data_IF_551993231124
#
_entry.id   IF_551993231124
#
_cell.length_a   1.000
_cell.length_b   1.000
_cell.length_c   1.000
_cell.angle_alpha   90.00
_cell.angle_beta   90.00
_cell.angle_gamma   90.00
#
_symmetry.space_group_name_H-M   'P 1'
#
loop_
_entity.id
_entity.type
_entity.pdbx_description
1 polymer ?
#
# COMPACT_ATOMS: atom_id res chain seq x y z
N UNK A 1 28.96 -5.49 7.04
CA UNK A 1 28.81 -4.12 6.06
C UNK A 1 28.69 -2.74 6.88
N UNK A 2 29.22 -1.52 6.83
CA UNK A 2 28.01 -0.51 7.12
C UNK A 2 27.70 -0.02 5.60
N UNK A 3 26.29 0.20 5.37
CA UNK A 3 25.72 0.42 4.35
C UNK A 3 25.24 1.88 4.17
N UNK A 4 25.31 2.55 2.79
CA UNK A 4 25.49 3.87 2.73
C UNK A 4 23.90 4.70 2.52
N UNK A 5 23.18 4.02 3.44
CA UNK A 5 22.23 4.55 3.37
C UNK A 5 21.54 4.85 5.09
N UNK A 6 20.73 5.31 5.72
CA UNK A 6 20.72 5.66 7.38
C UNK A 6 18.93 4.76 7.82
N UNK A 7 18.00 4.61 6.39
CA UNK A 7 16.70 3.90 6.89
C UNK A 7 16.39 2.34 6.07
N UNK A 8 15.58 1.96 7.05
CA UNK A 8 15.29 0.86 6.53
C UNK A 8 14.52 0.19 5.19
N UNK A 9 13.79 1.61 4.72
CA UNK A 9 12.74 1.14 3.82
C UNK A 9 12.63 0.65 2.51
N UNK A 10 13.77 0.96 1.80
CA UNK A 10 14.40 -0.17 0.75
C UNK A 10 14.55 -1.24 1.14
N UNK A 11 15.38 -1.48 2.11
CA UNK A 11 15.60 -3.19 2.35
C UNK A 11 14.31 -3.87 2.56
N UNK A 12 13.24 -3.36 3.30
CA UNK A 12 12.09 -3.94 3.73
C UNK A 12 10.98 -3.78 2.23
N UNK A 13 11.00 -2.68 1.23
CA UNK A 13 10.55 -3.03 -0.13
C UNK A 13 10.76 -4.64 -0.68
N UNK A 14 11.87 -4.37 -0.58
CA UNK A 14 12.80 -5.65 -1.16
C UNK A 14 12.79 -7.09 -0.26
N UNK A 15 13.01 -7.05 0.81
CA UNK A 15 12.63 -8.35 1.17
C UNK A 15 11.22 -8.69 1.49
N UNK A 16 10.19 -8.25 -0.03
CA UNK A 16 8.86 -9.26 0.54
C UNK A 16 8.36 -8.62 -1.15
N UNK A 17 9.08 -8.22 -2.08
CA UNK A 17 8.66 -8.19 -3.43
C UNK A 17 8.63 -9.41 -3.71
N UNK A 18 7.42 -9.58 -4.42
CA UNK A 18 6.93 -10.91 -4.44
C UNK A 18 6.68 -10.88 -6.58
N UNK A 19 6.77 -9.77 -6.82
CA UNK A 19 6.40 -9.45 -8.31
C UNK A 19 7.83 -10.15 -9.42
N UNK A 20 7.01 -10.81 -9.92
CA UNK A 20 7.32 -12.21 -11.08
C UNK A 20 8.18 -11.03 -12.26
N UNK A 21 9.74 -10.85 -12.71
CA UNK A 21 10.03 -10.94 -13.54
C UNK A 21 9.00 -9.88 -14.68
N UNK A 22 7.84 -10.34 -15.05
CA UNK A 22 7.13 -9.95 -16.36
C UNK A 22 6.06 -8.46 -15.65
N UNK A 23 5.92 -8.85 -14.03
CA UNK A 23 5.52 -7.96 -13.25
C UNK A 23 6.17 -6.44 -13.45
N UNK A 24 7.60 -6.65 -12.91
CA UNK A 24 8.96 -5.80 -12.92
C UNK A 24 9.19 -5.07 -14.41
N UNK A 25 8.66 -5.69 -15.67
CA UNK A 25 9.03 -5.09 -16.80
C UNK A 25 9.78 -5.95 -17.61
N UNK A 26 10.27 -6.42 -16.99
CA UNK A 26 11.41 -7.78 -17.53
C UNK A 26 11.28 -8.76 -18.74
N UNK A 27 11.87 -8.65 -19.87
CA UNK A 27 11.85 -9.66 -20.56
C UNK A 27 11.82 -10.93 -20.17
N UNK A 28 11.04 -12.07 -20.61
CA UNK A 28 11.10 -13.15 -20.33
C UNK A 28 11.99 -13.76 -20.88
N UNK A 29 13.37 -14.11 -21.01
CA UNK A 29 14.31 -14.29 -21.70
C UNK A 29 15.98 -13.58 -21.42
N UNK A 30 16.32 -13.03 -20.33
CA UNK A 30 17.45 -12.30 -20.52
C UNK A 30 18.12 -12.35 -19.35
N UNK A 31 17.55 -13.43 -18.37
CA UNK A 31 18.20 -13.06 -17.06
C UNK A 31 17.82 -14.88 -16.48
N UNK A 32 19.00 -15.29 -16.28
CA UNK A 32 19.24 -16.68 -15.78
C UNK A 32 19.02 -16.46 -14.58
N UNK A 33 18.37 -16.01 -13.92
CA UNK A 33 17.43 -16.13 -12.26
C UNK A 33 17.19 -17.38 -12.31
N UNK A 34 17.79 -17.76 -10.96
CA UNK A 34 17.25 -18.71 -10.05
C UNK A 34 15.91 -18.87 -9.95
N UNK A 35 15.06 -18.05 -10.14
CA UNK A 35 13.81 -18.20 -9.58
C UNK A 35 12.71 -19.09 -10.06
N UNK A 36 12.23 -20.05 -9.93
CA UNK A 36 11.64 -21.31 -10.83
C UNK A 36 10.51 -20.26 -11.83
N UNK A 37 10.66 -20.55 -12.83
CA UNK A 37 10.26 -20.19 -14.58
C UNK A 37 8.56 -20.91 -13.64
N UNK A 38 7.99 -20.51 -13.34
CA UNK A 38 6.45 -20.64 -12.88
C UNK A 38 5.62 -21.04 -14.35
N UNK A 39 5.24 -22.23 -14.28
CA UNK A 39 4.93 -22.42 -15.89
C UNK A 39 3.73 -21.61 -16.13
N UNK A 40 3.09 -21.95 -17.70
CA UNK A 40 2.39 -20.79 -18.02
C UNK A 40 0.81 -21.17 -17.32
N UNK A 41 0.53 -22.05 -16.66
CA UNK A 41 -0.57 -22.58 -15.93
C UNK A 41 -0.86 -22.11 -15.08
N UNK A 42 0.37 -21.38 -13.92
CA UNK A 42 0.52 -21.34 -13.09
C UNK A 42 1.34 -19.87 -12.93
N UNK A 43 1.05 -18.90 -14.19
CA UNK A 43 1.10 -17.98 -14.15
C UNK A 43 -0.37 -17.35 -14.35
N UNK A 44 -0.91 -18.17 -15.30
CA UNK A 44 -2.52 -17.68 -15.35
C UNK A 44 -3.80 -17.21 -13.79
N UNK A 45 -3.17 -17.59 -12.82
CA UNK A 45 -3.21 -18.10 -12.02
C UNK A 45 -3.15 -16.77 -10.79
N UNK A 46 -2.14 -16.22 -10.94
CA UNK A 46 -1.41 -14.64 -10.59
C UNK A 46 -2.62 -13.47 -11.06
N UNK A 47 -2.76 -12.69 -9.89
CA UNK A 47 -3.08 -11.38 -10.48
C UNK A 47 -2.54 -11.30 -11.69
N UNK A 48 -3.44 -10.35 -12.63
CA UNK A 48 -3.29 -10.08 -13.93
C UNK A 48 -2.13 -11.02 -15.07
N UNK A 49 -2.38 -12.20 -14.53
CA UNK A 49 -1.46 -13.31 -15.14
C UNK A 49 -0.08 -13.40 -14.89
N UNK A 50 0.45 -12.43 -13.46
CA UNK A 50 1.95 -12.44 -13.45
C UNK A 50 2.88 -11.63 -14.39
N UNK A 51 1.70 -10.80 -15.10
CA UNK A 51 2.49 -10.14 -16.13
C UNK A 51 1.92 -8.96 -16.17
N UNK A 52 1.42 -7.97 -15.95
CA UNK A 52 0.63 -6.53 -15.95
C UNK A 52 1.88 -5.54 -15.20
N UNK A 53 2.19 -4.91 -15.73
CA UNK A 53 3.33 -4.29 -15.10
C UNK A 53 3.09 -3.99 -13.83
N UNK A 54 3.28 -4.18 -12.73
CA UNK A 54 3.09 -3.51 -11.54
C UNK A 54 4.60 -2.23 -11.10
N UNK A 55 4.40 -1.19 -11.03
CA UNK A 55 5.67 -0.30 -10.80
C UNK A 55 6.75 -0.62 -9.13
N UNK A 56 5.93 -0.46 -8.27
CA UNK A 56 6.22 -0.58 -7.39
C UNK A 56 5.98 -1.71 -6.59
N UNK A 57 6.65 -2.72 -5.22
CA UNK A 57 6.42 -3.72 -4.45
C UNK A 57 5.43 -3.48 -3.84
N UNK A 58 4.57 -4.14 -3.09
CA UNK A 58 3.27 -4.16 -2.27
C UNK A 58 4.33 -3.86 -1.00
N UNK A 59 5.35 -3.74 -0.88
CA UNK A 59 6.13 -2.83 0.15
C UNK A 59 6.38 -1.54 -0.45
N UNK A 60 5.76 -0.15 -0.40
CA UNK A 60 6.39 1.06 -1.28
C UNK A 60 5.55 2.14 -0.53
N UNK A 61 5.75 3.49 -1.00
CA UNK A 61 5.21 4.70 -0.86
C UNK A 61 3.60 4.72 -1.73
N UNK A 62 2.79 5.13 -0.90
CA UNK A 62 1.18 4.65 -1.13
C UNK A 62 1.52 5.27 -2.77
N UNK A 63 0.46 4.69 -3.78
CA UNK A 63 0.02 5.06 -4.96
C UNK A 63 -1.04 5.97 -5.50
N UNK A 64 -2.01 5.84 -4.96
CA UNK A 64 -3.11 7.15 -4.40
C UNK A 64 -3.62 7.46 -3.31
N UNK A 65 -3.54 8.45 -3.92
CA UNK A 65 -4.95 9.45 -2.51
C UNK A 65 -6.12 9.57 -3.09
N UNK A 66 -7.02 9.34 -1.52
CA UNK A 66 -8.30 9.31 -1.19
C UNK A 66 -8.92 10.63 -1.16
N UNK A 67 -8.58 11.66 -2.53
CA UNK A 67 -9.00 12.60 -2.71
C UNK A 67 -10.29 12.75 -2.80
N UNK A 68 -10.84 14.08 -2.60
CA UNK A 68 -12.46 14.57 -3.11
C UNK A 68 -12.66 15.42 -3.33
N UNK A 69 -11.25 16.64 -3.42
CA UNK A 69 -11.85 17.57 -4.61
C UNK A 69 -12.12 17.74 -5.48
N UNK A 70 -12.45 18.76 -5.57
CA UNK A 70 -12.59 18.30 -7.81
C UNK A 70 -11.28 18.95 -8.72
N UNK A 71 -11.54 17.82 -9.40
CA UNK A 71 -9.69 18.06 -10.44
C UNK A 71 -8.56 17.42 -9.26
N UNK A 72 -8.91 17.02 -8.26
CA UNK A 72 -7.48 16.94 -7.35
C UNK A 72 -6.97 15.05 -8.08
N UNK A 73 -8.13 14.25 -8.08
CA UNK A 73 -7.79 12.97 -8.90
C UNK A 73 -6.87 13.12 -9.94
N UNK A 74 -7.31 13.71 -10.89
CA UNK A 74 -6.08 14.09 -12.59
C UNK A 74 -4.78 14.78 -11.86
N UNK A 75 -5.38 15.68 -10.94
CA UNK A 75 -4.12 16.57 -10.47
C UNK A 75 -3.01 15.82 -9.44
N UNK A 76 -3.34 15.14 -8.93
CA UNK A 76 -2.49 14.65 -7.17
C UNK A 76 -1.66 13.26 -7.77
N UNK A 77 -2.75 12.67 -8.55
CA UNK A 77 -2.74 10.88 -8.39
C UNK A 77 -2.21 10.60 -9.83
N UNK A 78 -0.99 11.20 -10.20
CA UNK A 78 -0.26 11.03 -11.82
C UNK A 78 0.96 10.15 -11.50
N UNK A 79 0.77 8.96 -10.33
CA UNK A 79 1.53 7.87 -11.10
C UNK A 79 0.90 6.85 -11.82
N UNK A 80 1.74 5.77 -12.44
CA UNK A 80 1.00 4.70 -12.76
C UNK A 80 0.35 3.79 -12.17
N UNK A 81 -0.52 3.74 -11.22
CA UNK A 81 -1.13 2.56 -10.88
C UNK A 81 -2.10 1.53 -11.20
N UNK A 82 -1.84 0.47 -11.35
CA UNK A 82 -2.70 -0.49 -12.08
C UNK A 82 -3.61 -0.81 -10.93
N UNK A 83 -4.74 -1.33 -12.16
CA UNK A 83 -6.19 -1.63 -11.29
C UNK A 83 -6.66 -2.69 -11.90
N UNK A 84 -7.34 -3.40 -10.75
CA UNK A 84 -7.60 -4.74 -11.04
C UNK A 84 -9.45 -4.65 -11.45
N UNK A 85 -9.50 -4.85 -12.64
CA UNK A 85 -10.65 -4.61 -13.41
C UNK A 85 -11.96 -5.34 -13.07
N UNK A 86 -11.84 -6.36 -12.74
CA UNK A 86 -13.23 -7.03 -11.75
C UNK A 86 -13.52 -6.10 -10.83
N UNK A 87 -12.29 -6.25 -9.62
CA UNK A 87 -12.54 -5.34 -8.66
C UNK A 87 -12.98 -4.22 -8.30
N UNK A 88 -12.79 -3.27 -9.34
CA UNK A 88 -13.53 -1.87 -10.18
C UNK A 88 -14.49 -1.80 -10.36
N UNK A 89 -14.76 -2.86 -11.07
CA UNK A 89 -16.42 -3.02 -11.88
C UNK A 89 -17.27 -3.34 -10.83
N UNK A 90 -16.61 -4.26 -9.51
CA UNK A 90 -17.38 -4.66 -8.43
C UNK A 90 -17.91 -3.27 -7.73
N UNK A 91 -16.81 -2.92 -7.25
CA UNK A 91 -16.86 -1.57 -6.25
C UNK A 91 -17.93 -0.48 -7.27
N UNK A 92 -17.57 -0.17 -8.35
CA UNK A 92 -18.86 0.68 -8.78
C UNK A 92 -20.02 0.38 -9.00
N UNK A 93 -20.18 -0.98 -9.05
CA UNK A 93 -21.66 -1.52 -9.13
C UNK A 93 -22.30 -1.73 -7.56
N UNK A 94 -21.47 -1.53 -6.74
CA UNK A 94 -21.68 -1.27 -5.23
C UNK A 94 -21.99 0.01 -5.12
N UNK A 95 -21.82 1.21 -5.87
CA UNK A 95 -21.73 2.54 -5.06
C UNK A 95 -20.66 3.30 -4.88
N UNK A 96 -19.14 2.16 -4.64
CA UNK A 96 -18.31 2.77 -3.98
C UNK A 96 -18.05 4.15 -5.02
N UNK A 97 -17.35 5.77 -4.52
CA UNK A 97 -17.13 6.91 -5.12
C UNK A 97 -15.51 6.06 -5.80
N UNK A 98 -15.50 6.72 -7.09
CA UNK A 98 -14.11 6.80 -8.05
C UNK A 98 -12.62 7.01 -7.31
N UNK A 99 -12.63 7.65 -6.03
CA UNK A 99 -11.16 7.96 -5.85
C UNK A 99 -11.51 6.42 -4.32
N UNK A 100 -12.10 5.62 -3.76
CA UNK A 100 -12.17 4.80 -3.63
C UNK A 100 -12.05 3.82 -3.75
N UNK A 101 -12.79 3.41 -4.66
CA UNK A 101 -12.99 2.23 -5.91
C UNK A 101 -11.28 1.80 -6.34
N UNK A 102 -10.71 3.11 -7.59
CA UNK A 102 -9.45 3.17 -7.56
C UNK A 102 -8.84 2.58 -6.95
N UNK A 103 -8.90 3.08 -5.13
CA UNK A 103 -7.33 2.89 -4.12
C UNK A 103 -8.17 1.36 -3.82
N UNK A 104 -8.90 0.75 -3.67
CA UNK A 104 -9.05 -0.69 -3.58
C UNK A 104 -8.80 -1.27 -4.77
N UNK A 105 -9.29 -0.78 -5.53
CA UNK A 105 -8.99 -2.40 -6.99
C UNK A 105 -7.21 -2.10 -7.49
N UNK A 106 -6.61 -0.69 -6.78
CA UNK A 106 -5.43 -1.18 -6.99
C UNK A 106 -4.73 -2.28 -5.77
N UNK A 107 -5.34 -2.60 -4.73
CA UNK A 107 -4.55 -3.28 -4.08
C UNK A 107 -5.03 -4.75 -4.07
N UNK A 108 -6.04 -4.99 -5.01
CA UNK A 108 -6.56 -5.72 -5.66
C UNK A 108 -5.52 -6.52 -6.90
N UNK A 109 -4.64 -5.79 -7.07
CA UNK A 109 -3.57 -5.68 -8.02
C UNK A 109 -2.61 -7.01 -7.56
N UNK A 110 -2.45 -7.74 -6.86
CA UNK A 110 -1.64 -8.63 -5.92
C UNK A 110 -2.61 -9.61 -5.15
N UNK A 111 -1.72 -11.02 -5.13
CA UNK A 111 -1.90 -12.15 -4.95
C UNK A 111 -2.10 -12.03 -3.46
N UNK A 112 -2.90 -12.76 -2.42
CA UNK A 112 -2.72 -13.11 -1.06
C UNK A 112 -1.84 -13.74 -0.88
N UNK A 113 -0.87 -13.35 -0.26
CA UNK A 113 0.50 -14.05 0.90
C UNK A 113 -0.11 -15.33 1.42
N UNK A 114 -0.80 -14.57 2.40
CA UNK A 114 -1.19 -15.70 3.50
C UNK A 114 -2.55 -15.48 3.78
N UNK A 115 -3.08 -17.16 4.15
CA UNK A 115 -4.52 -17.30 3.92
C UNK A 115 -4.31 -18.40 5.46
N UNK A 116 -5.29 -17.45 6.09
CA UNK A 116 -5.38 -18.02 7.43
C UNK A 116 -6.56 -19.37 7.19
N UNK A 117 -5.74 -20.72 7.89
CA UNK A 117 -6.53 -21.80 7.75
C UNK A 117 -8.28 -21.88 9.12
N UNK A 118 -8.86 -22.00 8.13
CA UNK A 118 -10.22 -22.27 8.52
C UNK A 118 -10.74 -20.90 7.64
N UNK A 119 -10.23 -19.70 7.20
CA UNK A 119 -11.06 -18.93 6.67
C UNK A 119 -11.10 -19.65 5.28
N UNK A 120 -11.32 -20.23 4.79
CA UNK A 120 -11.02 -21.38 3.20
C UNK A 120 -12.22 -20.49 2.16
N UNK A 121 -13.20 -20.21 3.54
CA UNK A 121 -14.16 -19.74 2.17
C UNK A 121 -14.99 -18.51 2.97
N UNK A 122 -15.18 -17.74 1.65
CA UNK A 122 -15.78 -16.07 2.12
C UNK A 122 -17.18 -16.13 3.03
N UNK A 123 -16.77 -15.08 4.42
CA UNK A 123 -18.07 -15.03 4.87
C UNK A 123 -18.81 -13.66 4.56
N UNK A 124 -19.70 -13.72 4.60
CA UNK A 124 -20.44 -12.08 4.12
C UNK A 124 -20.38 -11.34 5.89
N UNK A 125 -20.56 -12.21 6.82
CA UNK A 125 -19.68 -11.89 8.37
C UNK A 125 -18.08 -11.39 8.55
N UNK A 126 -17.40 -11.76 7.79
CA UNK A 126 -16.27 -11.66 7.85
C UNK A 126 -15.49 -10.93 6.89
N UNK A 127 -14.15 -10.49 7.76
CA UNK A 127 -13.43 -9.24 6.09
C UNK A 127 -11.77 -10.27 6.50
N UNK A 128 -11.90 -11.13 6.91
CA UNK A 128 -10.73 -11.58 6.96
C UNK A 128 -9.90 -11.94 5.11
N UNK A 129 -10.58 -12.49 4.46
CA UNK A 129 -9.96 -12.20 2.85
C UNK A 129 -9.92 -10.92 2.32
N UNK A 130 -10.72 -9.75 2.71
CA UNK A 130 -10.29 -8.31 2.61
C UNK A 130 -9.13 -7.54 3.24
N UNK A 131 -8.87 -8.81 4.44
CA UNK A 131 -7.54 -7.95 5.26
C UNK A 131 -6.49 -9.12 4.73
N UNK A 132 -6.38 -9.97 4.03
CA UNK A 132 -5.51 -10.79 3.68
C UNK A 132 -5.12 -10.14 2.71
N UNK A 133 -5.49 -9.51 1.67
CA UNK A 133 -5.11 -8.78 0.85
C UNK A 133 -4.32 -6.86 1.50
N UNK A 134 -5.29 -6.49 2.20
CA UNK A 134 -4.84 -5.02 2.96
C UNK A 134 -3.93 -4.94 3.43
N UNK A 135 -3.69 -6.10 4.65
CA UNK A 135 -2.58 -6.08 5.37
C UNK A 135 -1.36 -6.25 5.02
N UNK A 136 -1.33 -6.95 3.69
CA UNK A 136 -0.09 -7.57 2.14
C UNK A 136 0.18 -6.04 2.03
N UNK A 137 -0.35 -5.20 1.66
CA UNK A 137 0.07 -4.01 1.15
C UNK A 137 0.34 -2.99 1.88
N UNK A 138 1.76 -3.06 1.97
CA UNK A 138 2.14 -2.12 3.19
C UNK A 138 2.88 -0.94 2.80
N UNK A 139 1.80 0.31 2.90
CA UNK A 139 2.56 1.45 2.40
C UNK A 139 2.83 2.73 3.18
N UNK A 140 3.56 3.76 3.14
CA UNK A 140 3.85 4.44 3.72
C UNK A 140 2.75 5.08 4.65
N UNK A 141 1.50 5.27 3.96
CA UNK A 141 0.29 5.35 5.11
C UNK A 141 -0.57 4.00 5.01
N UNK A 142 -1.64 4.03 6.02
CA UNK A 142 -2.76 2.74 5.76
C UNK A 142 -3.77 3.63 6.11
N UNK A 143 -5.12 3.28 5.17
CA UNK A 143 -6.17 3.33 5.48
C UNK A 143 -7.29 2.29 5.59
N UNK A 144 -7.61 2.69 6.98
CA UNK A 144 -8.01 1.30 7.77
C UNK A 144 -9.60 1.64 7.67
N UNK A 145 -10.36 0.47 7.03
CA UNK A 145 -11.49 0.56 7.67
C UNK A 145 -12.07 0.10 8.84
N UNK A 146 -13.36 0.34 9.54
CA UNK A 146 -13.97 0.26 10.71
C UNK A 146 -14.04 -0.89 10.37
N UNK A 147 -13.45 -2.24 11.60
CA UNK A 147 -14.22 -3.38 11.98
C UNK A 147 -15.93 -3.38 11.76
N UNK A 148 -16.11 -4.68 11.66
CA UNK A 148 -17.08 -5.23 11.79
C UNK A 148 -17.73 -4.76 13.53
N UNK A 149 -19.31 -4.49 13.02
CA UNK A 149 -19.50 -3.55 14.16
C UNK A 149 -19.44 -5.11 15.86
N UNK A 150 -19.05 -4.92 16.68
CA UNK A 150 -19.37 -5.86 17.75
C UNK A 150 -20.40 -5.38 18.35
N UNK A 151 -20.99 -6.35 19.07
CA UNK A 151 -22.30 -6.25 19.89
C UNK A 151 -22.00 -5.36 21.46
N UNK A 152 -20.76 -5.56 21.73
CA UNK A 152 -20.21 -5.19 22.77
C UNK A 152 -18.77 -4.53 22.63
N UNK A 153 -18.37 -3.18 22.92
CA UNK A 153 -16.71 -2.40 23.50
C UNK A 153 -17.42 -1.11 22.27
N UNK A 154 -15.99 -0.59 22.27
CA UNK A 154 -15.78 0.68 21.76
C UNK A 154 -15.99 0.82 20.28
N UNK A 155 -16.87 1.10 19.78
CA UNK A 155 -16.79 2.07 18.43
C UNK A 155 -15.14 2.18 17.54
N UNK A 156 -15.15 1.47 16.78
CA UNK A 156 -13.46 1.84 16.17
C UNK A 156 -14.20 2.24 14.31
N UNK A 157 -13.98 3.59 14.33
CA UNK A 157 -14.16 4.08 12.88
C UNK A 157 -12.68 4.10 12.13
N UNK A 158 -13.08 4.77 10.72
CA UNK A 158 -12.27 4.65 9.59
C UNK A 158 -10.95 5.14 10.90
N UNK A 159 -9.48 4.57 10.22
CA UNK A 159 -8.11 5.16 11.07
C UNK A 159 -7.17 5.63 9.80
N UNK A 160 -6.38 6.02 9.89
CA UNK A 160 -5.17 6.10 9.12
C UNK A 160 -3.89 5.60 9.77
N UNK A 161 -3.16 5.09 9.83
CA UNK A 161 -2.13 4.89 10.19
C UNK A 161 -0.51 5.22 9.69
N UNK A 162 0.09 6.13 10.24
CA UNK A 162 1.09 6.35 9.45
C UNK A 162 2.20 5.15 10.01
N UNK A 163 3.64 4.83 8.53
CA UNK A 163 4.31 3.94 8.98
C UNK A 163 5.62 4.06 8.48
N UNK A 164 5.92 5.45 8.18
CA UNK A 164 7.53 5.53 7.72
C UNK A 164 8.52 6.34 9.17
N UNK A 165 7.74 6.49 9.93
CA UNK A 165 9.03 6.15 11.45
C UNK A 165 9.84 5.12 11.46
N UNK A 166 11.32 5.14 11.40
CA UNK A 166 11.96 4.74 12.20
C UNK A 166 12.19 4.20 13.93
N UNK A 167 12.09 3.20 14.30
CA UNK A 167 12.04 2.93 16.23
C UNK A 167 13.79 3.99 16.91
N UNK A 168 12.89 4.50 17.48
CA UNK A 168 14.15 5.42 18.43
C UNK A 168 14.71 3.84 19.26
N UNK A 169 15.83 4.37 19.91
CA UNK A 169 16.32 3.38 20.90
C UNK A 169 15.72 3.82 22.26
N UNK A 170 15.37 4.84 22.50
CA UNK A 170 14.79 4.89 24.06
C UNK A 170 13.23 5.07 24.03
N UNK A 171 12.46 4.86 24.89
CA UNK A 171 10.77 5.31 24.93
C UNK A 171 10.22 6.73 25.04
N UNK A 172 11.66 7.74 25.72
CA UNK A 172 11.29 9.00 25.64
C UNK A 172 11.27 9.25 23.88
N UNK A 173 12.09 9.18 22.84
CA UNK A 173 12.25 9.27 21.27
C UNK A 173 11.30 8.69 20.91
N UNK A 174 10.83 7.91 21.26
CA UNK A 174 9.44 7.32 20.51
C UNK A 174 8.43 7.67 20.75
N UNK A 175 8.18 7.96 21.78
CA UNK A 175 7.01 9.05 22.62
C UNK A 175 7.21 10.24 21.93
N UNK A 176 8.33 11.04 21.97
CA UNK A 176 8.33 12.17 21.14
C UNK A 176 7.77 12.51 19.52
N UNK A 177 8.28 11.85 19.19
CA UNK A 177 7.87 11.37 17.46
C UNK A 177 5.82 10.88 17.39
N UNK A 178 5.75 10.03 18.36
CA UNK A 178 4.58 9.91 18.29
C UNK A 178 3.61 11.01 18.72
N UNK A 179 3.83 11.55 19.69
CA UNK A 179 3.23 12.99 20.08
C UNK A 179 2.96 13.88 18.82
N UNK A 180 4.51 13.72 18.21
CA UNK A 180 5.06 14.82 17.22
C UNK A 180 3.60 14.40 15.68
N UNK A 181 3.95 13.23 15.62
CA UNK A 181 2.56 12.36 14.52
C UNK A 181 1.11 13.22 14.93
N UNK A 182 1.09 12.56 16.57
CA UNK A 182 -0.28 13.31 16.60
C UNK A 182 -0.88 14.66 16.47
N UNK A 183 0.20 15.49 17.16
CA UNK A 183 -0.01 17.32 16.96
C UNK A 183 -0.10 17.90 15.24
N UNK A 184 0.29 16.96 14.64
CA UNK A 184 1.05 17.84 12.95
C UNK A 184 -0.59 16.98 12.73
N UNK A 185 -1.23 16.04 12.62
CA UNK A 185 -2.74 15.46 12.68
C UNK A 185 -3.47 16.16 13.26
N UNK A 186 -3.49 16.83 14.14
CA UNK A 186 -4.47 17.61 14.89
C UNK A 186 -4.30 19.04 14.40
N UNK A 187 -3.61 19.52 13.64
CA UNK A 187 -3.08 20.48 13.19
C UNK A 187 -3.76 20.68 11.67
N UNK A 188 -3.58 19.63 11.43
CA UNK A 188 -3.94 19.30 9.77
C UNK A 188 -5.25 19.38 10.07
N UNK A 189 -6.33 18.81 11.09
CA UNK A 189 -7.96 18.85 10.82
C UNK A 189 -7.90 20.26 11.41
N UNK A 190 -7.68 20.42 12.46
CA UNK A 190 -8.33 21.82 13.18
C UNK A 190 -7.85 22.93 12.50
N UNK A 191 -7.53 22.80 11.16
CA UNK A 191 -6.89 23.78 9.95
C UNK A 191 -7.66 23.72 8.77
N UNK A 192 -8.07 22.95 8.86
CA UNK A 192 -8.43 22.18 7.09
C UNK A 192 -7.60 22.31 6.36
N UNK A 193 -5.97 22.07 6.74
CA UNK A 193 -5.04 21.86 5.83
C UNK A 193 -5.02 21.36 4.51
N UNK A 194 -4.91 21.73 3.02
CA UNK A 194 -4.99 21.23 2.59
C UNK A 194 -3.03 21.06 1.78
N UNK A 195 -2.63 19.75 2.08
CA UNK A 195 -1.01 19.34 1.79
C UNK A 195 -0.93 18.31 0.72
N UNK A 196 -2.24 18.51 -0.26
CA UNK A 196 -1.87 17.48 -1.61
C UNK A 196 -0.71 18.17 -2.55
N UNK A 197 0.24 16.89 -3.10
CA UNK A 197 0.94 17.41 -4.50
C UNK A 197 1.43 16.37 -4.99
N UNK A 198 1.46 16.39 -6.63
CA UNK A 198 1.53 15.21 -7.23
C UNK A 198 2.64 14.26 -6.76
N UNK A 199 1.79 12.91 -6.69
CA UNK A 199 2.22 11.60 -6.19
C UNK A 199 3.93 11.16 -6.32
N UNK A 200 4.23 11.90 -7.68
CA UNK A 200 5.45 11.81 -8.27
C UNK A 200 6.60 12.22 -7.52
N UNK A 201 6.12 13.75 -7.26
CA UNK A 201 7.00 13.98 -5.85
C UNK A 201 7.07 13.72 -4.93
N UNK A 202 6.49 13.01 -3.96
CA UNK A 202 5.94 12.20 -3.19
C UNK A 202 7.21 11.10 -3.17
N UNK A 203 6.85 10.35 -4.39
CA UNK A 203 8.07 9.19 -4.70
C UNK A 203 9.02 9.71 -4.86
N UNK A 204 9.55 11.09 -5.21
CA UNK A 204 10.41 12.06 -5.52
C UNK A 204 11.38 11.63 -4.63
N UNK A 205 10.68 12.28 -3.09
CA UNK A 205 10.68 12.63 -1.85
C UNK A 205 11.68 11.16 -1.23
N UNK A 206 10.62 10.11 -1.45
CA UNK A 206 11.81 8.88 -0.94
C UNK A 206 12.59 8.41 -1.18
N UNK A 207 13.20 8.80 -2.35
CA UNK A 207 14.50 8.64 -2.45
C UNK A 207 15.96 9.30 -1.72
N UNK A 208 15.83 10.73 -1.69
CA UNK A 208 16.84 11.74 -0.77
C UNK A 208 16.42 11.15 0.38
N UNK A 209 15.58 10.63 1.11
CA UNK A 209 15.30 10.01 2.55
C UNK A 209 16.39 8.76 2.98
N UNK A 210 16.48 8.48 1.56
CA UNK A 210 17.54 6.87 2.38
C UNK A 210 18.96 7.20 1.70
N UNK A 211 19.45 8.73 1.56
CA UNK A 211 20.65 8.75 1.58
C UNK A 211 21.75 9.11 3.00
N UNK A 212 22.55 8.31 3.07
CA UNK A 212 23.19 8.77 4.34
C UNK A 212 23.35 10.11 4.91
N UNK A 213 23.30 10.84 5.54
CA UNK A 213 23.09 11.92 6.21
C UNK A 213 22.08 12.50 5.19
N UNK A 214 20.97 11.60 5.07
CA UNK A 214 19.94 12.24 4.39
C UNK A 214 18.85 13.31 5.37
N UNK A 215 18.13 14.55 5.17
CA UNK A 215 17.71 15.49 5.96
C UNK A 215 16.17 14.79 5.16
#
# INVERSE_FOLDING_TARGET
>A
RLADTDVRWSVISASVDDRTPGERGQVMGESGSPHATLSSKDMLQLAGGGMVRLPKSRYASISRYLANCQGCQERFNDLEAPLDPEALALLYDAGIDDSLAKHVAHLFTRDPLTLQRGHEVQSVEETDHFEAIQSTNWQTVRWKPPPKRKACGPRVGWRVEFRSMEVGLTDFENAAFTTFVVLVSRVILAFDLNLYMPLSLVDENMAPAHRRDGA
#
